data_IF_164902416186
#
_entry.id   IF_164902416186
#
_cell.length_a   1.000
_cell.length_b   1.000
_cell.length_c   1.000
_cell.angle_alpha   90.00
_cell.angle_beta   90.00
_cell.angle_gamma   90.00
#
_symmetry.space_group_name_H-M   'P 1'
#
loop_
_entity.id
_entity.type
_entity.pdbx_description
1 polymer ?
#
# COMPACT_ATOMS: atom_id res chain seq x y z
N UNK A 1 -2.02 -26.14 -26.20
CA UNK A 1 -2.50 -25.09 -25.01
C UNK A 1 -1.40 -25.39 -24.34
N UNK A 2 -0.58 -24.80 -23.85
CA UNK A 2 0.94 -25.42 -23.25
C UNK A 2 1.10 -24.91 -21.75
N UNK A 3 -0.05 -23.78 -21.12
CA UNK A 3 -0.86 -23.36 -19.90
C UNK A 3 -0.63 -24.52 -19.07
N UNK A 4 -1.55 -25.22 -19.31
CA UNK A 4 -2.23 -26.46 -18.34
C UNK A 4 -0.48 -27.75 -18.47
N UNK A 5 0.12 -27.28 -19.18
CA UNK A 5 0.97 -28.46 -19.37
C UNK A 5 2.55 -28.05 -18.08
N UNK A 6 2.26 -27.21 -18.05
CA UNK A 6 3.16 -26.30 -17.21
C UNK A 6 2.32 -26.10 -15.62
N UNK A 7 1.07 -25.40 -15.58
CA UNK A 7 0.55 -25.41 -13.71
C UNK A 7 -0.21 -26.52 -13.97
N UNK A 8 -1.05 -27.26 -14.28
CA UNK A 8 -1.78 -28.35 -14.25
C UNK A 8 -2.95 -27.82 -14.00
N UNK A 9 -3.30 -26.69 -13.42
CA UNK A 9 -5.34 -26.59 -13.36
C UNK A 9 -5.21 -24.93 -13.52
N UNK A 10 -6.44 -24.92 -13.43
CA UNK A 10 -6.66 -22.95 -13.55
C UNK A 10 -6.39 -22.40 -12.40
N UNK A 11 -6.71 -22.79 -10.94
CA UNK A 11 -6.31 -22.59 -9.73
C UNK A 11 -4.95 -22.42 -9.53
N UNK A 12 -4.28 -23.45 -9.95
CA UNK A 12 -2.85 -22.96 -10.06
C UNK A 12 -2.35 -22.09 -11.24
N UNK A 13 -2.79 -21.38 -12.07
CA UNK A 13 -2.72 -20.43 -12.60
C UNK A 13 -3.01 -19.42 -11.75
N UNK A 14 -4.26 -19.14 -11.16
CA UNK A 14 -4.62 -18.30 -10.19
C UNK A 14 -3.85 -18.00 -9.51
N UNK A 15 -3.00 -19.17 -8.53
CA UNK A 15 -2.25 -18.65 -7.86
C UNK A 15 -0.66 -17.92 -8.02
N UNK A 16 -0.21 -18.50 -8.94
CA UNK A 16 0.88 -18.02 -10.13
C UNK A 16 0.78 -16.94 -10.20
N UNK A 17 -0.47 -16.06 -10.79
CA UNK A 17 -0.64 -14.78 -10.95
C UNK A 17 -0.47 -13.78 -10.15
N UNK A 18 -1.37 -14.60 -8.99
CA UNK A 18 -1.35 -13.68 -7.63
C UNK A 18 -0.16 -13.36 -6.94
N UNK A 19 0.53 -14.69 -6.66
CA UNK A 19 2.31 -14.51 -6.38
C UNK A 19 2.58 -13.24 -7.04
N UNK A 20 2.76 -13.23 -8.37
CA UNK A 20 3.48 -12.50 -9.21
C UNK A 20 2.77 -11.02 -9.38
N UNK A 21 1.93 -11.33 -8.59
CA UNK A 21 0.74 -9.69 -8.86
C UNK A 21 1.54 -9.13 -7.46
N UNK A 22 1.97 -10.00 -6.04
CA UNK A 22 2.61 -9.34 -5.27
C UNK A 22 4.04 -8.93 -5.12
N UNK A 23 4.65 -9.67 -6.17
CA UNK A 23 5.98 -9.73 -5.71
C UNK A 23 6.41 -8.60 -7.14
N UNK A 24 5.31 -8.15 -7.75
CA UNK A 24 5.28 -6.63 -8.71
C UNK A 24 5.36 -5.57 -7.38
N UNK A 25 4.06 -6.12 -6.75
CA UNK A 25 3.66 -4.75 -5.91
C UNK A 25 4.59 -4.37 -5.07
N UNK A 26 5.36 -5.74 -3.98
CA UNK A 26 6.48 -5.70 -3.33
C UNK A 26 7.66 -4.58 -4.24
N UNK A 27 7.99 -5.19 -5.48
CA UNK A 27 9.13 -4.32 -6.21
C UNK A 27 8.92 -2.97 -6.34
N UNK A 28 7.85 -2.18 -6.63
CA UNK A 28 7.44 -0.86 -6.78
C UNK A 28 7.77 -0.31 -5.25
N UNK A 29 7.34 -1.14 -4.24
CA UNK A 29 7.45 -0.40 -2.91
C UNK A 29 8.99 -0.16 -2.90
N UNK A 30 10.08 -1.65 -2.63
CA UNK A 30 11.31 -1.51 -2.65
C UNK A 30 12.08 -0.46 -3.72
N UNK A 31 11.72 0.25 -4.79
CA UNK A 31 12.18 0.73 -5.79
C UNK A 31 12.08 2.34 -5.47
N UNK A 32 11.28 2.75 -4.05
CA UNK A 32 11.09 3.69 -3.75
C UNK A 32 12.84 4.29 -2.69
N UNK A 33 13.68 5.04 -2.96
CA UNK A 33 14.27 5.78 -2.45
C UNK A 33 13.98 5.61 -1.01
N UNK A 34 14.88 5.23 0.66
CA UNK A 34 15.02 5.62 1.93
C UNK A 34 15.32 7.53 1.53
N UNK A 35 14.71 8.09 2.68
CA UNK A 35 15.40 9.51 2.91
C UNK A 35 15.57 9.49 4.49
N UNK A 36 15.88 10.61 4.89
CA UNK A 36 16.10 10.67 6.13
C UNK A 36 14.36 11.29 7.08
N UNK A 37 13.51 11.48 6.14
CA UNK A 37 12.29 11.59 6.46
C UNK A 37 11.53 10.42 6.51
N UNK A 38 11.59 9.45 7.27
CA UNK A 38 10.93 8.13 7.19
C UNK A 38 9.37 8.49 6.38
N UNK A 39 8.46 9.13 7.30
CA UNK A 39 7.19 9.61 7.16
C UNK A 39 6.72 9.95 5.90
N UNK A 40 8.04 10.84 4.85
CA UNK A 40 7.81 10.67 3.17
C UNK A 40 7.84 9.63 2.70
N UNK A 41 9.02 8.90 3.20
CA UNK A 41 8.98 7.54 2.16
C UNK A 41 7.84 6.57 2.43
N UNK A 42 6.96 6.76 4.16
CA UNK A 42 6.12 6.06 3.95
C UNK A 42 4.90 6.09 2.93
N UNK A 43 5.06 7.80 3.20
CA UNK A 43 3.84 8.35 2.33
C UNK A 43 4.04 8.13 0.05
N UNK A 44 5.61 7.78 0.07
CA UNK A 44 5.67 7.67 -1.52
C UNK A 44 5.29 6.36 -1.81
N UNK A 45 5.99 5.06 -0.41
CA UNK A 45 5.42 3.64 -0.94
C UNK A 45 4.30 3.74 -0.68
N UNK A 46 3.07 4.26 -0.40
CA UNK A 46 1.47 4.83 -0.11
C UNK A 46 1.15 4.76 -1.77
N UNK A 47 1.29 5.88 -1.95
CA UNK A 47 1.39 6.42 -3.03
C UNK A 47 1.69 5.74 -4.96
N UNK A 48 3.14 5.23 -4.48
CA UNK A 48 3.19 3.93 -5.50
C UNK A 48 2.25 2.92 -5.20
N UNK A 49 1.83 2.48 -4.44
CA UNK A 49 1.13 0.80 -4.03
C UNK A 49 -0.46 1.43 -4.57
N UNK A 50 -1.10 2.91 -4.28
CA UNK A 50 -2.27 3.25 -4.79
C UNK A 50 -2.08 3.12 -6.32
N UNK A 51 -1.08 3.97 -7.04
CA UNK A 51 -0.45 3.86 -8.39
C UNK A 51 -0.35 2.65 -9.34
N UNK A 52 0.06 1.52 -8.46
CA UNK A 52 -0.39 0.12 -8.67
C UNK A 52 -1.55 -0.63 -9.17
N UNK A 53 -2.10 -0.06 -7.58
CA UNK A 53 -3.83 -0.90 -8.00
C UNK A 53 -4.26 -0.39 -9.23
N UNK A 54 -4.09 1.10 -9.08
CA UNK A 54 -4.84 1.58 -10.49
C UNK A 54 -4.28 0.98 -11.90
N UNK A 55 -2.83 0.95 -12.43
CA UNK A 55 -2.41 0.98 -13.55
C UNK A 55 -2.72 -0.38 -13.84
N UNK A 56 -3.09 -1.71 -12.66
CA UNK A 56 -2.93 -2.93 -13.30
C UNK A 56 -5.02 -3.82 -12.33
N UNK A 57 -5.85 -3.02 -12.73
CA UNK A 57 -6.76 -3.06 -12.31
C UNK A 57 -7.41 -4.96 -11.96
N UNK A 58 -7.03 -5.59 -13.38
CA UNK A 58 -7.05 -7.20 -13.74
C UNK A 58 -6.19 -7.98 -12.40
N UNK A 59 -4.78 -7.48 -12.58
CA UNK A 59 -3.63 -7.88 -11.34
C UNK A 59 -4.45 -7.75 -9.94
N UNK A 60 -4.97 -6.11 -9.90
CA UNK A 60 -5.22 -6.24 -8.60
C UNK A 60 -6.51 -6.83 -7.74
N UNK A 61 -7.22 -7.03 -9.39
CA UNK A 61 -8.33 -8.17 -8.73
C UNK A 61 -7.72 -9.37 -8.33
N UNK A 62 -7.20 -10.00 -9.12
CA UNK A 62 -6.61 -11.43 -9.08
C UNK A 62 -5.74 -11.41 -7.44
N UNK A 63 -5.13 -10.51 -7.04
CA UNK A 63 -4.14 -10.10 -6.03
C UNK A 63 -4.99 -9.95 -4.56
N UNK A 64 -6.60 -9.71 -4.71
CA UNK A 64 -7.25 -9.49 -3.32
C UNK A 64 -8.73 -10.05 -3.41
N UNK A 65 -9.54 -10.16 -4.60
CA UNK A 65 -10.31 -10.20 -4.11
C UNK A 65 -11.01 -11.49 -5.07
N UNK A 66 -10.52 -11.87 -6.00
CA UNK A 66 -10.49 -13.03 -7.02
C UNK A 66 -9.77 -14.36 -6.48
N UNK A 67 -9.42 -14.19 -4.91
CA UNK A 67 -8.14 -14.99 -5.11
C UNK A 67 -8.78 -16.42 -4.68
N UNK A 68 -8.03 -17.70 -5.08
CA UNK A 68 -8.50 -19.15 -4.92
C UNK A 68 -8.92 -19.74 -3.41
N UNK A 69 -9.05 -20.56 -3.68
CA UNK A 69 -9.78 -21.29 -1.92
C UNK A 69 -8.63 -21.57 -1.56
N UNK A 70 -7.25 -21.91 -1.79
CA UNK A 70 -6.64 -22.30 -1.09
C UNK A 70 -5.59 -21.31 -0.30
N UNK A 71 -5.36 -21.23 0.75
CA UNK A 71 -4.79 -20.32 1.67
C UNK A 71 -3.06 -20.01 1.51
N UNK A 72 -3.24 -19.19 1.15
CA UNK A 72 -1.53 -18.84 1.09
C UNK A 72 -1.02 -17.67 1.67
N UNK A 73 -0.19 -17.33 1.46
CA UNK A 73 0.94 -16.29 2.12
C UNK A 73 1.24 -15.33 1.52
N UNK A 74 0.85 -15.01 -0.03
CA UNK A 74 1.61 -14.17 -1.17
C UNK A 74 1.57 -12.81 -0.89
N UNK A 75 0.68 -12.25 0.12
CA UNK A 75 1.09 -11.05 0.42
C UNK A 75 1.87 -10.71 1.56
N UNK A 76 2.60 -11.65 2.16
CA UNK A 76 2.81 -11.29 3.21
C UNK A 76 4.53 -10.07 2.89
N UNK A 77 5.37 -10.41 1.97
CA UNK A 77 6.69 -9.73 1.61
C UNK A 77 6.20 -8.00 1.25
N UNK A 78 5.00 -8.18 0.72
CA UNK A 78 4.37 -6.89 0.56
C UNK A 78 3.88 -6.10 1.67
N UNK A 79 3.33 -6.80 2.72
CA UNK A 79 2.52 -6.40 3.99
C UNK A 79 3.73 -6.06 5.00
N UNK A 80 4.94 -6.68 4.97
CA UNK A 80 5.86 -6.31 5.27
C UNK A 80 6.78 -4.96 5.24
N UNK A 81 6.81 -4.81 4.01
CA UNK A 81 6.92 -3.26 3.58
C UNK A 81 6.47 -2.48 4.11
N UNK A 82 5.14 -2.32 4.20
CA UNK A 82 4.22 -1.18 5.26
C UNK A 82 4.76 -1.30 6.50
N UNK A 83 4.84 -2.73 7.39
CA UNK A 83 5.26 -2.81 8.38
C UNK A 83 7.16 -2.27 8.60
N UNK A 84 7.94 -2.15 7.72
CA UNK A 84 8.95 -1.62 8.07
C UNK A 84 9.28 -0.37 7.82
N UNK A 85 8.35 0.25 6.97
CA UNK A 85 8.09 1.75 7.04
C UNK A 85 7.54 2.43 7.55
N UNK A 86 6.57 1.80 8.83
CA UNK A 86 5.56 1.78 10.27
C UNK A 86 6.99 2.13 11.06
N UNK A 87 7.72 1.05 11.16
CA UNK A 87 8.78 0.56 11.90
C UNK A 87 10.03 1.37 12.23
N UNK A 88 10.15 2.29 10.53
CA UNK A 88 11.43 3.39 10.33
C UNK A 88 10.70 4.40 11.39
N UNK A 89 9.45 4.84 10.63
CA UNK A 89 9.08 5.91 11.24
C UNK A 89 9.01 6.21 12.92
N UNK A 90 8.63 4.76 13.63
CA UNK A 90 9.05 4.83 15.12
C UNK A 90 10.30 4.95 15.25
N UNK A 91 11.23 4.29 14.60
CA UNK A 91 12.60 4.09 15.26
C UNK A 91 12.82 5.60 14.51
N UNK A 92 12.66 6.42 14.29
CA UNK A 92 13.06 7.68 13.77
C UNK A 92 12.31 8.84 15.30
N UNK A 93 11.52 8.07 16.11
CA UNK A 93 10.97 8.96 16.98
C UNK A 93 9.63 9.76 16.49
N UNK A 94 9.15 9.72 15.35
CA UNK A 94 8.28 10.40 14.61
C UNK A 94 6.67 9.50 14.99
N UNK A 95 6.78 8.27 15.48
CA UNK A 95 5.52 7.59 16.37
C UNK A 95 6.33 7.31 17.35
N UNK A 96 5.93 7.99 18.73
CA UNK A 96 6.44 7.92 20.01
C UNK A 96 5.12 6.53 20.32
N UNK A 97 5.43 6.46 21.56
CA UNK A 97 4.95 4.90 22.70
C UNK A 97 4.35 3.48 22.19
N UNK A 98 5.89 3.07 21.28
CA UNK A 98 4.89 1.61 20.49
C UNK A 98 5.31 0.77 21.89
N UNK A 99 4.95 -0.14 21.70
CA UNK A 99 4.88 -1.66 22.23
C UNK A 99 4.79 -2.54 20.55
N UNK A 100 5.83 -3.60 20.70
CA UNK A 100 6.11 -4.30 19.14
C UNK A 100 4.80 -4.55 17.97
N UNK A 101 3.55 -4.90 19.38
CA UNK A 101 2.37 -5.36 18.48
C UNK A 101 1.44 -4.55 17.87
N UNK A 102 2.37 -2.96 17.80
CA UNK A 102 1.04 -1.65 17.61
C UNK A 102 1.84 -1.80 16.09
N UNK A 103 3.64 -2.03 16.05
CA UNK A 103 3.62 -1.62 14.17
C UNK A 103 3.00 -2.93 13.18
N UNK A 104 2.61 -3.68 13.65
CA UNK A 104 1.83 -4.54 12.59
C UNK A 104 -0.05 -4.38 12.40
N UNK A 105 -0.35 -4.04 13.59
CA UNK A 105 -1.45 -3.32 13.61
C UNK A 105 -1.53 -1.35 12.88
N UNK A 106 -0.70 -0.96 13.00
CA UNK A 106 -0.95 0.68 12.34
C UNK A 106 -0.69 -0.20 11.02
N UNK A 107 0.02 -0.88 10.60
CA UNK A 107 0.16 -1.84 8.96
C UNK A 107 -0.74 -1.99 8.44
N UNK A 108 -1.30 -2.99 9.56
CA UNK A 108 -2.61 -2.84 9.06
C UNK A 108 -3.94 -2.17 8.88
N UNK A 109 -3.97 -1.18 9.83
CA UNK A 109 -4.88 0.28 9.52
C UNK A 109 -4.35 0.69 7.92
N UNK A 110 -3.45 1.38 7.71
CA UNK A 110 -2.62 1.79 6.52
C UNK A 110 -3.09 0.91 5.44
N UNK A 111 -2.72 -0.53 5.35
CA UNK A 111 -3.04 -1.70 4.24
C UNK A 111 -4.52 -1.57 3.82
N UNK A 112 -5.57 -1.52 5.18
CA UNK A 112 -6.68 -1.86 5.16
C UNK A 112 -7.48 -0.34 4.21
N UNK A 113 -6.97 0.69 4.57
CA UNK A 113 -7.94 2.18 4.39
C UNK A 113 -7.27 2.20 2.71
N UNK A 114 -5.62 1.72 2.39
CA UNK A 114 -5.53 2.14 0.95
C UNK A 114 -6.00 1.12 -0.03
N UNK A 115 -6.26 -0.46 0.53
CA UNK A 115 -7.41 -1.18 0.21
C UNK A 115 -8.93 -0.92 -0.44
N UNK A 116 -9.37 0.07 0.46
CA UNK A 116 -10.73 0.61 0.43
C UNK A 116 -10.79 1.21 -0.51
N UNK A 117 -9.71 2.06 -0.60
CA UNK A 117 -9.83 3.53 -1.70
C UNK A 117 -9.12 3.15 -3.07
N UNK A 118 -8.79 2.30 -2.90
CA UNK A 118 -8.21 1.58 -4.67
C UNK A 118 -9.81 0.86 -4.80
N UNK A 119 -10.11 -0.18 -4.27
CA UNK A 119 -11.22 -0.84 -4.54
C UNK A 119 -12.94 0.06 -4.58
N UNK A 120 -12.80 1.37 -3.81
CA UNK A 120 -13.65 2.54 -4.29
C UNK A 120 -13.45 2.81 -5.83
N UNK A 121 -12.25 3.04 -6.27
CA UNK A 121 -11.88 3.61 -7.60
C UNK A 121 -11.95 2.70 -8.30
N UNK A 122 -11.83 1.57 -8.27
CA UNK A 122 -11.99 0.36 -9.46
C UNK A 122 -13.72 -0.14 -9.34
N UNK A 123 -14.74 0.20 -8.74
CA UNK A 123 -15.70 0.00 -8.76
C UNK A 123 -16.65 1.24 -8.99
N UNK A 124 -15.55 2.27 -9.68
CA UNK A 124 -16.60 3.70 -9.80
C UNK A 124 -16.93 4.60 -8.80
N UNK A 125 -17.09 3.86 -7.95
CA UNK A 125 -18.06 4.80 -6.63
C UNK A 125 -17.26 5.71 -6.22
N UNK A 126 -15.81 6.08 -6.36
CA UNK A 126 -15.26 7.12 -5.98
C UNK A 126 -13.91 7.88 -7.14
N UNK A 127 -14.19 8.84 -7.86
CA UNK A 127 -13.32 9.10 -8.75
C UNK A 127 -11.56 9.24 -8.62
N UNK A 128 -10.75 9.04 -9.10
CA UNK A 128 -9.33 9.11 -8.54
C UNK A 128 -8.68 10.75 -8.10
N UNK A 129 -8.96 11.32 -8.85
CA UNK A 129 -8.83 12.92 -8.17
C UNK A 129 -9.49 13.18 -6.70
N UNK A 130 -10.56 12.35 -6.44
CA UNK A 130 -10.68 12.65 -4.86
C UNK A 130 -10.26 11.73 -3.86
N UNK A 131 -10.16 11.04 -4.63
CA UNK A 131 -9.69 8.86 -4.11
C UNK A 131 -8.10 9.83 -3.49
N UNK A 132 -7.56 10.68 -4.34
CA UNK A 132 -6.02 10.61 -3.94
C UNK A 132 -6.43 11.71 -2.89
N UNK A 133 -7.31 12.96 -2.81
CA UNK A 133 -7.09 13.73 -1.80
C UNK A 133 -8.06 13.55 -0.74
N UNK A 134 -8.69 12.08 -0.31
CA UNK A 134 -9.17 11.54 0.62
C UNK A 134 -7.91 11.14 1.26
N UNK A 135 -7.24 10.04 0.45
CA UNK A 135 -6.31 9.00 0.87
C UNK A 135 -5.46 9.93 1.27
N UNK A 136 -4.76 11.07 1.10
CA UNK A 136 -3.86 12.26 1.29
C UNK A 136 -4.58 12.50 2.79
N UNK A 137 -5.74 13.08 3.03
CA UNK A 137 -6.32 13.73 4.45
C UNK A 137 -6.28 12.09 5.52
N UNK A 138 -6.56 11.10 4.92
CA UNK A 138 -6.91 9.70 6.12
C UNK A 138 -5.42 9.52 6.58
N UNK A 139 -4.39 9.43 5.45
CA UNK A 139 -2.57 9.26 5.88
C UNK A 139 -2.07 10.52 7.00
N UNK A 140 -2.54 11.76 6.74
CA UNK A 140 -2.33 12.54 7.90
C UNK A 140 -2.40 12.36 9.38
N UNK A 141 -4.29 11.63 8.85
CA UNK A 141 -5.27 11.60 10.50
C UNK A 141 -4.36 10.39 10.94
N UNK A 142 -3.95 9.47 10.35
CA UNK A 142 -3.43 8.42 11.22
C UNK A 142 -2.32 8.85 11.63
N UNK A 143 -1.25 9.44 11.00
CA UNK A 143 -0.31 9.30 11.19
C UNK A 143 0.26 10.56 12.59
N UNK A 144 -1.01 11.67 12.97
CA UNK A 144 -1.18 12.11 14.05
C UNK A 144 -2.08 11.34 15.15
N UNK A 145 -2.96 10.34 14.86
CA UNK A 145 -2.96 8.94 15.64
C UNK A 145 -2.46 8.48 16.16
N UNK A 146 -1.08 7.88 15.43
CA UNK A 146 -0.06 7.31 16.01
C UNK A 146 0.85 7.91 16.54
N UNK A 147 0.91 9.61 17.05
CA UNK A 147 1.44 10.17 17.83
C UNK A 147 2.54 11.23 16.96
N UNK A 148 2.45 11.22 15.43
CA UNK A 148 3.22 12.54 15.14
C UNK A 148 2.94 13.60 15.22
N UNK A 149 3.79 14.74 15.16
CA UNK A 149 3.71 16.23 15.24
C UNK A 149 2.79 16.72 14.39
N UNK A 150 1.32 17.42 13.94
CA UNK A 150 0.61 17.61 13.48
C UNK A 150 1.49 17.79 12.15
N UNK A 151 2.02 19.43 12.04
CA UNK A 151 2.88 20.13 11.27
C UNK A 151 4.32 19.45 10.90
N UNK A 152 4.84 18.69 11.42
CA UNK A 152 5.65 17.77 10.75
C UNK A 152 5.15 16.58 9.64
N UNK A 153 3.93 15.71 10.23
CA UNK A 153 3.21 14.69 9.48
C UNK A 153 2.67 15.33 8.15
N UNK A 154 2.30 16.84 8.35
CA UNK A 154 2.21 17.51 6.86
C UNK A 154 3.17 18.05 6.08
N UNK A 155 3.87 18.55 6.56
CA UNK A 155 5.42 18.71 5.75
C UNK A 155 6.10 17.57 5.16
N UNK A 156 6.09 16.47 6.06
CA UNK A 156 6.45 15.40 5.20
C UNK A 156 5.51 14.85 4.27
N UNK A 157 4.13 15.34 4.53
CA UNK A 157 3.38 15.22 2.98
C UNK A 157 3.12 15.54 1.94
N UNK A 158 3.20 16.82 2.27
CA UNK A 158 3.19 17.97 1.07
C UNK A 158 4.38 17.76 0.11
N UNK A 159 5.58 17.44 1.00
CA UNK A 159 7.00 17.06 0.60
C UNK A 159 7.10 16.07 -0.58
N UNK A 160 6.28 14.55 0.13
CA UNK A 160 6.36 13.41 -0.59
C UNK A 160 5.56 12.95 -1.84
N UNK A 161 4.30 13.45 -1.84
CA UNK A 161 2.77 13.46 -2.97
C UNK A 161 3.08 14.79 -3.36
N UNK A 162 2.42 14.79 -5.06
CA UNK A 162 2.41 15.75 -5.45
C UNK A 162 1.32 16.62 -5.40
N UNK A 163 1.50 17.74 -5.64
CA UNK A 163 0.60 19.04 -5.18
C UNK A 163 -0.94 18.67 -6.07
N UNK A 164 -1.71 18.27 -5.21
CA UNK A 164 -3.39 18.16 -5.60
C UNK A 164 -3.74 19.11 -6.95
N UNK A 165 -3.50 18.24 -8.41
CA UNK A 165 -4.13 19.34 -10.14
C UNK A 165 -3.02 19.55 -10.57
N UNK A 166 -1.73 18.93 -10.22
CA UNK A 166 -0.41 19.48 -11.02
C UNK A 166 -0.37 18.49 -12.39
N UNK A 167 -1.47 17.92 -12.93
CA UNK A 167 -1.27 17.50 -14.18
C UNK A 167 -2.92 17.60 -14.62
N UNK A 168 -2.68 18.99 -15.62
CA UNK A 168 -4.10 18.98 -16.21
C UNK A 168 -3.43 19.20 -17.76
#
# INVERSE_FOLDING_TARGET
>A
MAIYTHLGSMEEVQHAVRVEGFARLAAVADAIPRSPDPVADLARVSDAYFSFGLGQPHLYRAMFIDRPVRDDDAGAAAFDRIADAVRRCIDAERLPGVEPTMVLMWAAQLWSMRHGIVTMVLSGALPEPQARLVLSDMTLRLLIGYGDDPAAARRSLDHALPAPGADR
#
